data_IF_683979267094
#
_entry.id   IF_683979267094
#
_cell.length_a   1.000
_cell.length_b   1.000
_cell.length_c   1.000
_cell.angle_alpha   90.00
_cell.angle_beta   90.00
_cell.angle_gamma   90.00
#
_symmetry.space_group_name_H-M   'P 1'
#
loop_
_entity.id
_entity.type
_entity.pdbx_description
1 polymer ?
#
# COMPACT_ATOMS: atom_id res chain seq x y z
N UNK A 1 -31.13 -46.12 11.28
CA UNK A 1 -31.06 -45.01 12.40
C UNK A 1 -29.84 -44.70 12.60
N UNK A 2 -29.30 -43.14 12.29
CA UNK A 2 -28.06 -42.52 12.41
C UNK A 2 -28.35 -41.98 14.05
N UNK A 3 -27.36 -42.59 14.94
CA UNK A 3 -27.71 -42.09 16.29
C UNK A 3 -28.17 -40.48 16.68
N UNK A 4 -28.64 -39.97 17.43
CA UNK A 4 -29.21 -38.64 17.38
C UNK A 4 -27.69 -37.44 17.82
N UNK A 5 -26.42 -38.25 18.11
CA UNK A 5 -25.25 -37.57 18.53
C UNK A 5 -24.90 -36.95 17.11
N UNK A 6 -25.23 -38.30 15.87
CA UNK A 6 -24.64 -37.08 14.94
C UNK A 6 -25.04 -36.12 13.62
N UNK A 7 -26.53 -36.44 13.99
CA UNK A 7 -27.00 -35.33 14.03
C UNK A 7 -26.75 -33.69 14.23
N UNK A 8 -26.72 -33.83 15.78
CA UNK A 8 -26.51 -32.59 16.99
C UNK A 8 -24.70 -32.34 15.78
N UNK A 9 -23.93 -33.12 15.91
CA UNK A 9 -22.09 -32.41 15.53
C UNK A 9 -22.56 -32.12 13.62
N UNK A 10 -23.47 -32.74 13.08
CA UNK A 10 -23.37 -32.02 11.73
C UNK A 10 -23.89 -30.55 11.79
N UNK A 11 -25.14 -30.25 12.36
CA UNK A 11 -25.27 -29.09 12.62
C UNK A 11 -24.81 -28.09 13.17
N UNK A 12 -24.04 -28.76 14.09
CA UNK A 12 -23.21 -27.47 15.34
C UNK A 12 -22.01 -27.17 14.26
N UNK A 13 -21.25 -28.15 13.04
CA UNK A 13 -20.36 -27.87 12.46
C UNK A 13 -20.53 -27.46 11.32
N UNK A 14 -21.99 -27.35 10.34
CA UNK A 14 -22.54 -26.39 9.41
C UNK A 14 -22.52 -25.31 9.89
N UNK A 15 -23.22 -24.77 11.23
CA UNK A 15 -23.28 -23.67 12.43
C UNK A 15 -21.95 -22.39 12.19
N UNK A 16 -20.82 -23.40 12.61
CA UNK A 16 -19.65 -22.89 12.37
C UNK A 16 -19.03 -22.58 11.47
N UNK A 17 -19.27 -23.65 10.29
CA UNK A 17 -18.63 -23.16 8.87
C UNK A 17 -19.76 -21.48 7.93
N UNK A 18 -21.18 -21.24 8.74
CA UNK A 18 -21.61 -20.23 7.86
C UNK A 18 -20.87 -19.03 8.74
N UNK A 19 -20.55 -19.35 9.99
CA UNK A 19 -20.42 -17.92 11.21
C UNK A 19 -18.38 -17.48 9.81
N UNK A 20 -17.53 -18.63 9.95
CA UNK A 20 -16.47 -18.15 9.21
C UNK A 20 -16.78 -17.23 8.05
N UNK A 21 -17.52 -18.08 7.34
CA UNK A 21 -18.05 -17.26 5.66
C UNK A 21 -18.20 -16.02 5.80
N UNK A 22 -19.27 -15.68 7.05
CA UNK A 22 -19.93 -14.47 7.22
C UNK A 22 -18.84 -13.40 7.48
N UNK A 23 -17.66 -13.89 8.45
CA UNK A 23 -16.69 -13.09 8.69
C UNK A 23 -15.88 -12.54 7.99
N UNK A 24 -15.56 -13.54 6.92
CA UNK A 24 -14.81 -13.58 5.64
C UNK A 24 -15.30 -12.71 4.54
N UNK A 25 -16.71 -12.52 3.96
CA UNK A 25 -17.25 -11.27 3.46
C UNK A 25 -16.66 -10.20 3.97
N UNK A 26 -17.40 -10.05 5.37
CA UNK A 26 -17.38 -8.65 6.00
C UNK A 26 -15.73 -7.84 5.90
N UNK A 27 -15.05 -8.84 5.90
CA UNK A 27 -13.18 -8.00 6.00
C UNK A 27 -13.16 -7.97 4.25
N UNK A 28 -13.67 -8.54 3.38
CA UNK A 28 -13.19 -8.15 2.07
C UNK A 28 -14.13 -7.53 1.58
N UNK A 29 -15.12 -7.26 2.19
CA UNK A 29 -16.24 -6.01 1.81
C UNK A 29 -15.57 -4.61 2.08
N UNK A 30 -15.09 -4.39 3.78
CA UNK A 30 -14.12 -3.69 4.05
C UNK A 30 -13.32 -3.30 3.41
N UNK A 31 -12.21 -4.18 2.84
CA UNK A 31 -11.01 -4.14 2.25
C UNK A 31 -11.06 -3.53 0.48
N UNK A 32 -12.31 -3.50 0.21
CA UNK A 32 -13.24 -3.26 -0.91
C UNK A 32 -13.01 -2.00 -1.22
N UNK A 33 -14.11 -1.44 -0.01
CA UNK A 33 -14.68 -0.05 0.40
C UNK A 33 -13.59 0.99 0.59
N UNK A 34 -12.41 0.41 1.54
CA UNK A 34 -11.15 0.65 1.76
C UNK A 34 -10.27 0.85 0.01
N UNK A 35 -10.20 0.32 -0.64
CA UNK A 35 -9.31 0.45 -1.85
C UNK A 35 -10.29 1.65 -2.42
N UNK A 36 -11.36 1.41 -2.76
CA UNK A 36 -12.34 2.53 -3.73
C UNK A 36 -12.24 3.84 -2.98
N UNK A 37 -12.04 4.61 -1.64
CA UNK A 37 -11.34 5.50 -1.09
C UNK A 37 -10.09 5.94 -1.62
N UNK A 38 -9.24 4.85 -1.31
CA UNK A 38 -8.04 5.05 -1.68
C UNK A 38 -7.61 5.07 -3.05
N UNK A 39 -8.20 4.84 -3.96
CA UNK A 39 -8.25 5.26 -5.62
C UNK A 39 -8.06 6.14 -5.93
N UNK A 40 -9.10 7.12 -5.23
CA UNK A 40 -9.74 8.83 -5.19
C UNK A 40 -8.49 9.10 -4.45
N UNK A 41 -7.75 9.22 -3.23
CA UNK A 41 -6.52 9.71 -2.59
C UNK A 41 -5.42 9.47 -2.92
N UNK A 42 -5.21 8.59 -3.88
CA UNK A 42 -3.73 8.24 -4.85
C UNK A 42 -4.12 9.37 -6.04
N UNK A 43 -4.98 9.18 -6.94
CA UNK A 43 -5.16 10.45 -8.03
C UNK A 43 -5.28 11.71 -7.36
N UNK A 44 -5.48 12.35 -5.92
CA UNK A 44 -5.30 13.70 -6.00
C UNK A 44 -4.08 13.92 -5.49
N UNK A 45 -3.50 12.62 -4.84
CA UNK A 45 -1.93 12.88 -4.11
C UNK A 45 -1.34 13.42 -5.87
N UNK A 46 -1.43 12.41 -6.65
CA UNK A 46 -0.86 12.75 -7.98
C UNK A 46 -1.26 14.09 -8.40
N UNK A 47 -2.45 14.57 -8.15
CA UNK A 47 -2.44 15.98 -8.96
C UNK A 47 -2.12 16.98 -7.74
N UNK A 48 -2.39 16.76 -6.79
CA UNK A 48 -1.10 17.89 -6.05
C UNK A 48 0.06 18.17 -6.29
N UNK A 49 0.90 17.20 -6.38
CA UNK A 49 2.39 16.77 -7.00
C UNK A 49 3.07 17.23 -8.29
N UNK A 50 1.85 17.30 -8.96
CA UNK A 50 1.79 17.90 -10.44
C UNK A 50 1.47 19.35 -10.46
N UNK A 51 1.27 20.17 -9.45
CA UNK A 51 0.23 21.36 -8.63
C UNK A 51 -1.04 21.98 -9.80
N UNK A 52 -1.83 20.66 -10.04
CA UNK A 52 -3.45 20.41 -10.39
C UNK A 52 -4.28 20.99 -9.57
N UNK A 53 -4.72 21.82 -8.80
CA UNK A 53 -5.75 21.92 -7.74
C UNK A 53 -6.73 21.51 -7.88
N UNK A 54 -7.22 22.31 -9.05
CA UNK A 54 -8.75 22.11 -9.22
C UNK A 54 -9.11 20.19 -9.54
N UNK A 55 -8.22 19.62 -10.08
CA UNK A 55 -8.60 18.51 -10.69
C UNK A 55 -8.27 17.34 -9.11
N UNK A 56 -7.08 18.16 -8.56
CA UNK A 56 -7.21 17.69 -6.82
C UNK A 56 -8.08 17.82 -6.14
N UNK A 57 -8.62 19.01 -6.03
CA UNK A 57 -10.36 19.29 -5.56
C UNK A 57 -11.50 18.37 -5.31
N UNK A 58 -11.25 17.92 -6.47
CA UNK A 58 -12.49 17.21 -7.43
C UNK A 58 -11.98 15.56 -6.88
N UNK A 59 -11.17 15.34 -6.59
CA UNK A 59 -10.49 14.18 -6.49
C UNK A 59 -10.58 13.90 -4.76
N UNK A 60 -10.27 14.68 -4.51
CA UNK A 60 -10.78 15.24 -2.88
C UNK A 60 -12.26 15.40 -2.38
N UNK A 61 -12.95 15.80 -3.38
CA UNK A 61 -14.62 15.35 -3.09
C UNK A 61 -15.19 14.27 -3.01
N UNK A 62 -14.74 13.54 -3.84
CA UNK A 62 -14.84 12.06 -4.35
C UNK A 62 -14.59 11.19 -3.54
N UNK A 63 -13.08 11.28 -2.61
CA UNK A 63 -12.61 10.83 -1.73
C UNK A 63 -13.66 10.88 -0.74
N UNK A 64 -13.94 12.03 -0.43
CA UNK A 64 -14.93 12.29 1.14
C UNK A 64 -16.02 11.72 1.02
N UNK A 65 -17.02 11.67 -0.36
CA UNK A 65 -18.02 11.10 -0.74
C UNK A 65 -17.74 8.97 -0.09
N UNK A 66 -16.96 8.78 -0.93
CA UNK A 66 -16.74 7.41 -0.89
C UNK A 66 -16.41 7.62 0.72
N UNK A 67 -15.49 7.97 1.42
CA UNK A 67 -15.48 7.49 3.33
C UNK A 67 -16.55 7.90 3.86
N UNK A 68 -17.45 8.83 3.43
CA UNK A 68 -18.81 8.54 3.47
C UNK A 68 -19.52 7.27 3.92
N UNK A 69 -19.59 7.03 2.53
CA UNK A 69 -20.32 5.69 2.29
C UNK A 69 -19.86 4.38 3.14
N UNK A 70 -18.32 4.69 3.20
CA UNK A 70 -17.22 4.09 3.87
C UNK A 70 -17.62 3.59 5.28
N UNK A 71 -18.10 4.78 6.08
CA UNK A 71 -18.02 4.94 7.39
C UNK A 71 -19.77 4.59 7.71
N UNK A 72 -20.53 5.14 6.93
CA UNK A 72 -21.74 4.86 7.02
C UNK A 72 -22.26 3.16 7.28
N UNK A 73 -21.29 2.26 6.47
CA UNK A 73 -21.64 1.19 6.66
C UNK A 73 -20.92 0.72 7.76
N UNK A 74 -19.27 0.88 7.60
CA UNK A 74 -18.38 0.21 9.13
C UNK A 74 -18.53 0.87 10.69
N UNK A 75 -18.50 1.86 10.47
CA UNK A 75 -18.68 1.86 11.72
C UNK A 75 -19.80 1.36 12.73
N UNK A 76 -20.89 1.12 12.12
CA UNK A 76 -21.95 0.01 12.66
C UNK A 76 -21.70 -1.58 12.42
N UNK A 77 -20.48 -1.81 11.56
CA UNK A 77 -20.61 -3.11 11.28
C UNK A 77 -19.01 -3.45 11.59
N UNK A 78 -18.39 -3.54 12.43
CA UNK A 78 -16.79 -4.18 12.47
C UNK A 78 -16.85 -5.29 12.17
N UNK A 79 -15.73 -5.46 10.80
CA UNK A 79 -14.66 -7.05 11.23
C UNK A 79 -14.51 -7.60 12.25
N UNK A 80 -14.88 -9.02 12.17
CA UNK A 80 -14.65 -9.53 13.32
C UNK A 80 -12.93 -9.70 14.21
N UNK A 81 -12.26 -9.45 12.32
CA UNK A 81 -10.45 -9.05 12.77
C UNK A 81 -10.18 -7.50 13.63
N UNK A 82 -11.05 -7.02 13.49
CA UNK A 82 -10.65 -5.64 14.35
C UNK A 82 -11.39 -5.30 15.76
N UNK A 83 -12.11 -6.55 15.84
CA UNK A 83 -13.32 -6.39 17.26
C UNK A 83 -12.22 -5.68 18.68
N UNK A 84 -10.98 -6.09 18.83
CA UNK A 84 -10.43 -5.61 19.55
C UNK A 84 -9.54 -4.65 19.29
N UNK A 85 -9.47 -3.94 18.39
CA UNK A 85 -8.36 -3.28 17.90
C UNK A 85 -8.83 -1.44 18.34
N UNK A 86 -8.60 -0.89 18.84
CA UNK A 86 -8.52 0.53 19.34
C UNK A 86 -8.74 1.38 18.58
N UNK A 87 -7.51 1.17 17.08
CA UNK A 87 -7.56 2.40 16.45
C UNK A 87 -8.58 2.22 15.35
N UNK A 88 -9.90 1.03 15.09
CA UNK A 88 -10.92 0.91 14.26
C UNK A 88 -11.63 2.13 14.50
N UNK A 89 -11.81 2.04 15.96
CA UNK A 89 -13.01 3.47 16.40
C UNK A 89 -12.42 4.82 16.03
N UNK A 90 -11.11 5.49 16.56
CA UNK A 90 -10.29 6.07 15.90
C UNK A 90 -10.56 6.47 14.46
N UNK A 91 -10.65 5.88 13.47
CA UNK A 91 -9.55 5.57 12.13
C UNK A 91 -11.17 6.69 11.40
N UNK A 92 -12.61 6.79 12.02
CA UNK A 92 -13.44 7.66 11.19
C UNK A 92 -13.02 8.86 11.24
N UNK A 93 -12.83 9.12 12.62
CA UNK A 93 -12.28 10.50 13.09
C UNK A 93 -11.59 10.95 12.92
N UNK A 94 -10.27 10.42 12.63
CA UNK A 94 -8.86 10.65 11.77
C UNK A 94 -8.65 10.74 10.67
N UNK A 95 -9.35 9.87 9.92
CA UNK A 95 -9.34 9.77 8.55
C UNK A 95 -10.46 11.40 8.22
N UNK A 96 -11.63 11.18 8.63
CA UNK A 96 -12.43 12.54 8.40
C UNK A 96 -11.88 14.22 8.71
N UNK A 97 -10.80 13.66 9.97
CA UNK A 97 -10.33 15.42 9.75
C UNK A 97 -8.91 15.45 9.00
N UNK A 98 -8.34 14.39 8.80
CA UNK A 98 -7.60 14.61 7.61
C UNK A 98 -8.06 15.03 6.23
N UNK A 99 -9.34 14.81 5.76
CA UNK A 99 -9.68 15.37 4.44
C UNK A 99 -10.38 16.68 4.64
N UNK A 100 -10.89 17.25 6.06
CA UNK A 100 -11.05 18.47 6.09
C UNK A 100 -9.72 18.76 6.00
N UNK A 101 -8.93 18.70 6.82
CA UNK A 101 -7.65 19.71 7.15
C UNK A 101 -6.73 19.72 5.40
N UNK A 102 -7.11 18.53 4.40
CA UNK A 102 -6.71 18.75 2.92
C UNK A 102 -7.00 19.64 2.27
N UNK A 103 -8.14 19.60 2.67
CA UNK A 103 -9.67 20.50 1.43
C UNK A 103 -8.98 21.90 1.92
N UNK A 104 -9.14 22.57 3.04
CA UNK A 104 -8.16 23.93 3.93
C UNK A 104 -6.72 23.79 3.40
N UNK A 105 -6.08 23.19 2.94
CA UNK A 105 -4.81 23.41 3.06
C UNK A 105 -4.99 23.86 1.36
N UNK A 106 -5.36 22.69 0.77
CA UNK A 106 -5.66 23.08 -0.45
C UNK A 106 -6.25 24.74 -1.71
N UNK A 107 -7.38 24.93 -0.62
CA UNK A 107 -7.75 26.36 -0.79
C UNK A 107 -7.10 27.53 -0.58
N UNK A 108 -6.32 27.11 0.24
CA UNK A 108 -4.86 28.33 1.09
C UNK A 108 -3.69 28.11 0.12
N UNK A 109 -3.82 27.46 -1.23
CA UNK A 109 -2.93 27.04 -1.71
C UNK A 109 -1.50 26.37 -1.41
N UNK A 110 -1.79 25.69 -0.11
CA UNK A 110 -0.53 24.67 0.29
C UNK A 110 -0.73 23.60 -0.28
N UNK A 111 -0.05 23.39 -0.96
CA UNK A 111 -0.22 21.66 -2.11
C UNK A 111 0.83 20.49 -1.52
N UNK A 112 1.62 21.01 -0.87
CA UNK A 112 2.30 19.87 -0.45
C UNK A 112 2.01 19.48 0.83
N UNK A 113 1.04 20.20 1.95
CA UNK A 113 1.09 20.38 3.40
C UNK A 113 -0.47 19.23 2.54
N UNK A 114 -1.48 19.49 2.02
CA UNK A 114 -2.12 18.90 1.60
C UNK A 114 -1.94 17.47 0.98
N UNK A 115 -1.48 17.15 0.23
CA UNK A 115 -0.73 16.07 0.22
C UNK A 115 0.17 14.92 0.92
N UNK A 116 0.50 15.32 2.37
CA UNK A 116 1.20 15.00 3.39
C UNK A 116 -0.64 14.44 4.13
N UNK A 117 -1.22 15.87 4.34
CA UNK A 117 -2.27 15.11 5.05
C UNK A 117 -3.38 14.13 4.34
N UNK A 118 -3.61 13.51 2.96
CA UNK A 118 -3.81 12.90 2.00
C UNK A 118 -2.77 11.27 2.47
N UNK A 119 -2.04 11.31 2.52
CA UNK A 119 -0.52 10.51 2.40
C UNK A 119 -0.73 9.76 3.81
N UNK A 120 -0.80 10.56 4.92
CA UNK A 120 -0.89 10.22 6.55
C UNK A 120 -2.34 9.26 6.28
N UNK A 121 -2.91 9.43 5.77
CA UNK A 121 -4.56 8.67 5.55
C UNK A 121 -4.11 6.95 5.37
N UNK A 122 -3.19 6.29 4.03
CA UNK A 122 -2.36 5.60 3.80
C UNK A 122 -1.64 4.45 5.07
N UNK A 123 -1.17 5.70 6.17
CA UNK A 123 -0.30 5.60 7.29
C UNK A 123 -1.39 4.61 8.09
N UNK A 124 -2.73 5.57 8.38
CA UNK A 124 -3.48 5.34 9.47
C UNK A 124 -4.31 3.70 9.32
N UNK A 125 -4.89 3.56 7.53
CA UNK A 125 -5.25 2.24 7.16
C UNK A 125 -4.10 1.52 7.34
N UNK A 126 -2.78 1.43 7.61
CA UNK A 126 -1.65 0.54 7.51
C UNK A 126 -1.94 0.26 8.77
N UNK A 127 -1.57 0.79 10.15
CA UNK A 127 -1.58 0.75 11.02
C UNK A 127 -2.52 -0.16 11.77
N UNK A 128 -4.13 0.33 11.81
CA UNK A 128 -5.11 -0.67 11.76
C UNK A 128 -5.18 -2.10 11.09
N UNK A 129 -4.60 -2.53 10.01
CA UNK A 129 -4.66 -3.56 9.39
C UNK A 129 -2.98 -4.08 10.39
N UNK A 130 -2.40 -3.66 10.27
CA UNK A 130 -1.00 -4.02 10.64
C UNK A 130 -1.21 -4.75 12.34
N UNK A 131 -1.74 -3.95 13.20
CA UNK A 131 -2.37 -3.85 14.34
C UNK A 131 -3.38 -5.14 14.85
N UNK A 132 -3.58 -5.32 13.45
CA UNK A 132 -5.19 -6.63 13.47
C UNK A 132 -4.59 -7.74 12.77
N UNK A 133 -3.21 -8.15 12.44
CA UNK A 133 -2.79 -9.39 11.57
C UNK A 133 -3.32 -9.37 10.12
N UNK A 134 -3.67 -8.16 9.87
CA UNK A 134 -4.29 -8.19 7.94
C UNK A 134 -3.24 -7.52 7.17
N UNK A 135 -3.39 -8.41 6.16
CA UNK A 135 -1.96 -7.75 4.91
C UNK A 135 -2.98 -7.32 3.72
N UNK A 136 -2.72 -5.95 2.97
CA UNK A 136 -3.34 -6.36 1.81
C UNK A 136 -2.24 -5.83 1.22
N UNK A 137 -2.40 -5.96 -0.66
CA UNK A 137 -1.40 -5.17 -1.21
C UNK A 137 -0.58 -4.01 -1.03
N UNK A 138 -1.91 -3.02 -0.75
CA UNK A 138 -1.47 -1.68 -0.94
C UNK A 138 -0.23 -1.71 0.34
N UNK A 139 -0.65 -2.66 1.55
CA UNK A 139 0.60 -2.39 2.66
C UNK A 139 1.86 -2.76 2.57
N UNK A 140 2.06 -4.04 1.32
CA UNK A 140 3.20 -4.21 0.75
C UNK A 140 3.78 -3.93 0.03
N UNK A 141 2.79 -2.93 -1.17
CA UNK A 141 3.65 -1.89 -1.30
C UNK A 141 4.21 -0.13 -0.70
N UNK A 142 3.64 -0.19 0.00
CA UNK A 142 3.92 1.00 1.68
C UNK A 142 5.26 0.30 1.83
N UNK A 143 5.97 -0.92 2.26
CA UNK A 143 6.83 -1.35 2.99
C UNK A 143 8.15 -1.71 1.51
N UNK A 144 7.42 -1.73 0.05
CA UNK A 144 8.51 -1.77 -0.75
C UNK A 144 9.22 -0.16 -1.08
N UNK A 145 8.11 0.55 -0.81
CA UNK A 145 8.53 2.42 -1.00
C UNK A 145 9.70 2.85 -0.02
N UNK A 146 9.19 1.85 1.52
CA UNK A 146 10.48 2.36 2.42
C UNK A 146 11.57 1.65 2.02
N UNK A 147 11.91 0.27 1.39
CA UNK A 147 13.29 -0.39 1.12
C UNK A 147 13.29 0.10 0.06
N UNK A 148 12.77 1.02 -0.94
CA UNK A 148 12.91 1.48 -1.88
C UNK A 148 14.29 3.10 -1.43
N UNK A 149 13.25 3.58 -0.90
CA UNK A 149 13.81 5.10 -0.35
C UNK A 149 15.02 4.71 0.54
N UNK A 150 15.68 3.31 1.64
CA UNK A 150 16.63 3.40 1.41
C UNK A 150 18.07 2.81 0.71
N UNK A 151 17.18 2.24 -0.12
CA UNK A 151 18.23 2.15 -1.42
C UNK A 151 18.74 3.69 -1.80
N UNK A 152 17.48 4.55 -2.19
CA UNK A 152 17.96 5.67 -2.84
C UNK A 152 19.18 6.56 -2.10
N UNK A 153 19.16 6.09 -0.94
CA UNK A 153 20.53 7.00 -0.13
C UNK A 153 21.60 6.62 -0.86
N UNK A 154 21.90 5.88 -2.05
CA UNK A 154 23.49 5.78 -2.87
C UNK A 154 23.08 6.63 -4.15
N UNK A 155 21.80 7.30 -4.50
CA UNK A 155 22.19 7.88 -5.64
C UNK A 155 22.66 9.02 -6.37
N UNK A 156 22.32 9.72 -4.82
CA UNK A 156 22.90 11.57 -4.59
C UNK A 156 23.98 11.45 -4.35
N UNK A 157 24.77 10.51 -3.91
CA UNK A 157 26.66 10.45 -3.46
C UNK A 157 27.59 9.77 -4.21
N UNK A 158 29.28 10.63 -4.33
CA UNK A 158 30.21 10.29 -4.64
C UNK A 158 30.49 8.75 -4.38
N UNK A 159 30.44 7.34 -4.57
CA UNK A 159 30.67 6.42 -4.20
C UNK A 159 31.78 5.96 -3.92
N UNK A 160 32.45 5.52 -3.02
CA UNK A 160 33.93 5.15 -2.90
C UNK A 160 33.72 3.72 -3.14
N UNK A 161 33.76 3.35 -3.82
CA UNK A 161 33.70 1.62 -4.42
C UNK A 161 35.23 1.21 -3.60
N UNK A 162 36.02 1.58 -3.26
CA UNK A 162 37.17 0.66 -2.50
C UNK A 162 36.08 0.17 -1.24
N UNK A 163 35.86 1.06 -0.57
CA UNK A 163 34.76 0.48 0.86
C UNK A 163 34.13 -0.31 0.98
N UNK A 164 34.18 -1.60 1.11
CA UNK A 164 33.35 -3.14 1.10
C UNK A 164 32.10 -2.80 1.71
N UNK A 165 32.06 -1.53 2.66
CA UNK A 165 30.53 -1.38 3.23
C UNK A 165 29.47 -0.38 2.13
N UNK A 166 30.34 0.29 1.62
CA UNK A 166 29.51 0.90 0.26
C UNK A 166 29.28 -0.33 -0.66
N UNK A 167 29.43 -1.43 -1.14
CA UNK A 167 29.26 -2.30 -2.42
C UNK A 167 28.10 -3.74 -1.21
N UNK A 168 28.33 -4.02 -0.03
CA UNK A 168 27.62 -4.43 0.28
C UNK A 168 26.35 -3.96 0.66
N UNK A 169 26.51 -2.90 1.35
CA UNK A 169 25.14 -1.65 1.75
C UNK A 169 24.33 -1.73 0.43
N UNK A 170 24.99 -1.31 -0.89
CA UNK A 170 23.94 -1.51 -2.10
C UNK A 170 23.27 -2.78 -2.11
N UNK A 171 24.09 -3.69 -1.79
CA UNK A 171 23.65 -4.73 -2.60
C UNK A 171 22.60 -5.43 -1.34
N UNK A 172 22.59 -5.82 -0.02
CA UNK A 172 21.82 -5.84 1.00
C UNK A 172 20.49 -4.84 0.57
N UNK A 173 20.42 -3.58 0.01
CA UNK A 173 19.49 -2.94 0.03
C UNK A 173 18.64 -3.10 -1.52
N UNK A 174 19.51 -3.79 -2.23
CA UNK A 174 18.62 -3.83 -3.49
C UNK A 174 18.14 -5.32 -3.34
N UNK A 175 18.53 -5.83 -2.66
CA UNK A 175 18.23 -7.40 -2.22
C UNK A 175 16.71 -7.55 -1.35
N UNK A 176 16.64 -5.85 -0.53
CA UNK A 176 15.72 -6.33 0.56
C UNK A 176 14.81 -5.85 -0.15
N UNK A 177 14.60 -4.39 -1.37
CA UNK A 177 13.84 -4.46 -1.99
C UNK A 177 13.51 -5.27 -3.29
N UNK A 178 13.66 -6.01 -3.84
CA UNK A 178 13.52 -7.58 -4.66
C UNK A 178 12.44 -8.21 -3.86
N UNK A 179 13.20 -8.36 -2.60
CA UNK A 179 12.35 -9.31 -1.50
C UNK A 179 10.92 -8.26 -1.20
N UNK A 180 10.63 -7.79 -1.55
CA UNK A 180 9.13 -6.93 -1.34
C UNK A 180 8.65 -7.04 -2.06
N UNK A 181 9.08 -6.92 -3.22
CA UNK A 181 8.67 -6.66 -5.01
C UNK A 181 8.40 -8.63 -4.74
N UNK A 182 8.78 -9.56 -4.50
CA UNK A 182 8.51 -10.81 -4.51
C UNK A 182 7.05 -11.30 -3.64
N UNK A 183 7.17 -10.77 -2.39
CA UNK A 183 6.50 -10.47 -1.69
C UNK A 183 5.22 -10.05 -1.93
N UNK A 184 5.16 -8.89 -2.91
CA UNK A 184 3.85 -8.17 -3.47
C UNK A 184 3.27 -8.55 -4.49
N UNK A 185 4.13 -9.36 -5.10
CA UNK A 185 3.44 -10.13 -6.71
C UNK A 185 3.07 -11.93 -5.85
N UNK A 186 3.32 -12.10 -4.72
CA UNK A 186 2.92 -13.24 -3.98
C UNK A 186 1.45 -12.81 -3.41
N UNK A 187 1.43 -11.73 -2.75
CA UNK A 187 -0.21 -11.23 -2.47
C UNK A 187 -1.40 -10.21 -3.23
N UNK A 188 -0.32 -10.35 -4.87
CA UNK A 188 -1.57 -9.79 -5.35
C UNK A 188 -2.70 -10.98 -5.84
N UNK A 189 -3.88 -10.17 -5.94
CA UNK A 189 -5.24 -11.44 -6.59
C UNK A 189 -4.89 -11.41 -8.02
N UNK A 190 -5.11 -12.55 -7.89
CA UNK A 190 -4.66 -13.49 -9.63
C UNK A 190 -4.99 -12.35 -10.70
N UNK A 191 -6.49 -11.79 -10.72
CA UNK A 191 -6.77 -10.73 -11.57
C UNK A 191 -5.55 -9.18 -11.50
N UNK A 192 -4.77 -9.07 -10.54
CA UNK A 192 -3.93 -8.00 -10.42
C UNK A 192 -2.55 -8.64 -11.02
N UNK A 193 -2.31 -9.64 -10.00
CA UNK A 193 -0.70 -10.57 -10.83
C UNK A 193 -0.83 -10.54 -12.05
N UNK A 194 -1.84 -11.25 -12.45
CA UNK A 194 -1.67 -11.11 -14.61
C UNK A 194 -2.27 -10.19 -15.33
N UNK A 195 -2.25 -8.73 -14.53
CA UNK A 195 -2.82 -7.60 -15.71
C UNK A 195 -1.46 -7.65 -16.13
N UNK A 196 -1.26 -7.02 -17.48
CA UNK A 196 -0.23 -6.63 -18.21
C UNK A 196 0.62 -5.39 -17.21
N UNK A 197 -0.37 -3.94 -17.05
CA UNK A 197 0.35 -3.00 -15.88
C UNK A 197 1.11 -3.52 -14.75
N UNK A 198 0.84 -4.53 -13.95
CA UNK A 198 1.07 -4.79 -12.93
C UNK A 198 2.05 -5.76 -12.99
N UNK A 199 2.32 -6.57 -14.43
CA UNK A 199 3.88 -7.12 -14.69
C UNK A 199 4.65 -6.29 -15.01
N UNK A 200 4.37 -5.40 -16.55
CA UNK A 200 5.27 -4.56 -16.68
C UNK A 200 6.26 -4.01 -15.53
N UNK A 201 5.45 -3.35 -14.34
CA UNK A 201 6.39 -2.70 -13.46
C UNK A 201 6.85 -3.45 -12.52
N UNK A 202 6.81 -4.73 -11.90
CA UNK A 202 6.89 -5.85 -11.02
C UNK A 202 8.56 -6.19 -11.87
N UNK A 203 8.23 -6.98 -12.91
CA UNK A 203 9.07 -7.83 -14.16
C UNK A 203 9.85 -6.75 -14.55
N UNK A 204 9.47 -5.48 -14.85
CA UNK A 204 10.90 -4.22 -15.13
C UNK A 204 11.54 -3.67 -13.72
N UNK A 205 11.36 -3.58 -13.02
CA UNK A 205 11.64 -3.64 -11.19
C UNK A 205 12.37 -4.70 -11.18
N UNK A 206 12.52 -5.79 -11.67
CA UNK A 206 13.17 -7.14 -11.55
C UNK A 206 14.62 -6.56 -12.02
N UNK A 207 13.91 -6.44 -13.46
CA UNK A 207 14.93 -6.32 -14.53
C UNK A 207 16.36 -5.49 -14.34
N UNK A 208 15.82 -4.71 -13.63
CA UNK A 208 16.26 -3.68 -13.49
C UNK A 208 17.23 -3.80 -12.22
N UNK A 209 16.95 -4.36 -10.65
CA UNK A 209 17.60 -4.77 -9.76
C UNK A 209 18.42 -6.06 -10.37
N UNK A 210 18.31 -6.72 -11.12
CA UNK A 210 19.39 -7.53 -11.90
C UNK A 210 20.44 -6.99 -12.41
N UNK A 211 20.78 -5.72 -12.65
CA UNK A 211 21.60 -4.64 -12.83
C UNK A 211 22.81 -4.49 -11.72
N UNK A 212 22.20 -4.07 -10.75
CA UNK A 212 22.94 -3.74 -9.74
C UNK A 212 24.59 -4.51 -9.41
N UNK A 213 24.21 -5.60 -9.49
CA UNK A 213 25.82 -6.72 -9.17
C UNK A 213 26.61 -6.48 -10.20
N UNK A 214 26.14 -5.94 -11.47
CA UNK A 214 27.08 -5.85 -12.67
C UNK A 214 27.53 -4.53 -12.22
N UNK A 215 26.51 -3.68 -11.48
CA UNK A 215 27.52 -2.10 -11.46
C UNK A 215 28.24 -2.28 -10.24
N UNK A 216 28.33 -2.80 -9.15
CA UNK A 216 28.96 -3.19 -8.15
C UNK A 216 30.58 -3.92 -8.72
N UNK A 217 30.37 -4.69 -9.42
CA UNK A 217 31.86 -5.26 -9.58
C UNK A 217 32.40 -4.27 -10.77
N UNK A 218 31.66 -3.85 -11.42
CA UNK A 218 32.30 -2.51 -12.24
C UNK A 218 32.66 -1.61 -11.75
N UNK A 219 32.05 -1.00 -10.11
CA UNK A 219 32.30 0.35 -9.88
C UNK A 219 31.70 1.43 -10.21
N UNK A 220 30.68 1.09 -11.29
CA UNK A 220 30.18 2.30 -12.33
C UNK A 220 29.21 2.56 -11.63
N UNK A 221 29.19 3.78 -11.27
CA UNK A 221 28.60 4.83 -10.58
C UNK A 221 27.59 5.36 -11.05
N UNK A 222 27.73 5.39 -12.80
CA UNK A 222 26.70 6.30 -13.62
C UNK A 222 25.25 5.10 -14.01
N UNK A 223 25.94 3.18 -14.11
CA UNK A 223 25.38 2.52 -14.12
C UNK A 223 24.24 2.60 -12.86
N UNK A 224 24.28 2.45 -11.53
CA UNK A 224 24.14 2.24 -10.62
C UNK A 224 22.82 3.48 -10.51
N UNK A 225 23.27 4.64 -10.78
CA UNK A 225 22.32 6.15 -10.75
C UNK A 225 21.37 5.68 -12.10
N UNK A 226 21.16 5.42 -12.72
CA UNK A 226 20.64 4.91 -13.90
C UNK A 226 19.32 4.11 -13.38
N UNK A 227 19.70 2.81 -12.95
CA UNK A 227 19.35 1.92 -12.35
C UNK A 227 18.58 2.31 -11.17
N UNK A 228 18.93 3.30 -10.47
CA UNK A 228 17.90 3.50 -8.82
C UNK A 228 17.02 4.76 -9.51
N UNK A 229 17.11 5.59 -10.61
CA UNK A 229 16.45 6.39 -11.09
C UNK A 229 15.32 5.48 -11.64
N UNK A 230 15.92 4.53 -12.64
CA UNK A 230 14.64 3.27 -13.17
C UNK A 230 13.74 2.62 -11.91
N UNK A 231 14.36 1.96 -10.92
CA UNK A 231 13.93 1.51 -10.02
C UNK A 231 12.64 1.93 -9.17
N UNK A 232 12.74 3.67 -8.39
CA UNK A 232 12.16 4.72 -8.45
C UNK A 232 10.99 5.06 -9.31
N UNK A 233 11.15 4.79 -10.61
CA UNK A 233 9.94 5.59 -11.12
C UNK A 233 8.88 4.12 -11.24
N UNK A 234 9.35 2.76 -11.22
CA UNK A 234 8.77 1.61 -11.07
C UNK A 234 7.99 1.64 -9.70
N UNK A 235 8.93 2.22 -8.69
CA UNK A 235 8.08 2.37 -7.10
C UNK A 235 7.29 2.83 -7.26
N UNK A 236 7.48 4.48 -7.64
CA UNK A 236 6.22 5.77 -7.60
C UNK A 236 5.16 4.94 -8.38
N UNK A 237 4.95 3.93 -9.91
CA UNK A 237 3.86 3.99 -10.18
C UNK A 237 3.23 2.93 -9.47
N UNK A 238 3.92 1.54 -9.03
CA UNK A 238 3.33 0.64 -8.20
C UNK A 238 3.21 1.66 -6.94
N UNK A 239 3.12 2.39 -6.20
CA UNK A 239 2.49 3.34 -5.38
C UNK A 239 1.18 4.29 -5.97
N UNK A 240 1.40 4.48 -6.77
CA UNK A 240 0.13 5.18 -7.67
C UNK A 240 -0.85 4.46 -7.71
N UNK A 241 -0.98 2.93 -8.83
CA UNK A 241 -1.63 1.96 -8.97
C UNK A 241 -1.90 1.37 -7.57
N UNK A 242 -1.44 0.46 -6.49
CA UNK A 242 -1.38 -0.49 -5.56
C UNK A 242 -1.51 -0.23 -4.47
N UNK A 243 -0.82 1.34 -4.06
CA UNK A 243 -0.27 1.51 -2.86
C UNK A 243 -1.38 2.14 -1.83
#
# INVERSE_FOLDING_TARGET
>A
MLPWVARVACLILALLGSVWLAFADNLADFNAAVETASAHNRVAIGYLRTGNADLASREIDRLRDAWARFTERFSGQRPGVFADNALYGKLFTVVSARLVGADLMLKTGRLDAASESLNAIRGDLYNLRKASGVAVLADCVRDANITMDALMVYNDRALDWDRPEIRSGVATKASSYGAELDRCDGMASEAVRTASEFRRLVDGAKASLALIPKAIAARDTDLLHRVLIELRSFDNLLAFRYG
#
